data_IF_642629204195
#
_entry.id   IF_642629204195
#
_cell.length_a   1.000
_cell.length_b   1.000
_cell.length_c   1.000
_cell.angle_alpha   90.00
_cell.angle_beta   90.00
_cell.angle_gamma   90.00
#
_symmetry.space_group_name_H-M   'P 1'
#
loop_
_entity.id
_entity.type
_entity.pdbx_description
1 polymer ?
#
# COMPACT_ATOMS: atom_id res chain seq x y z
N UNK A 1 -8.38 -36.56 -11.48
CA UNK A 1 -7.58 -34.94 -10.80
C UNK A 1 -6.39 -34.99 -9.93
N UNK A 2 -5.78 -34.50 -10.38
CA UNK A 2 -4.31 -34.44 -9.30
C UNK A 2 -4.49 -33.79 -7.73
N UNK A 3 -3.69 -33.88 -6.99
CA UNK A 3 -3.97 -33.93 -5.78
C UNK A 3 -3.87 -32.13 -5.84
N UNK A 4 -2.89 -31.46 -6.19
CA UNK A 4 -2.65 -30.42 -6.50
C UNK A 4 -4.07 -29.68 -7.37
N UNK A 5 -5.00 -29.94 -8.17
CA UNK A 5 -6.34 -29.59 -8.52
C UNK A 5 -7.24 -29.26 -7.45
N UNK A 6 -7.44 -30.83 -6.50
CA UNK A 6 -8.48 -30.65 -5.55
C UNK A 6 -8.32 -29.50 -4.37
N UNK A 7 -6.58 -29.63 -4.47
CA UNK A 7 -6.46 -28.57 -3.50
C UNK A 7 -6.80 -26.96 -3.57
N UNK A 8 -6.40 -26.62 -4.91
CA UNK A 8 -7.07 -25.49 -5.63
C UNK A 8 -8.36 -25.11 -5.46
N UNK A 9 -8.92 -26.00 -6.16
CA UNK A 9 -10.61 -26.14 -5.75
C UNK A 9 -10.96 -26.38 -4.37
N UNK A 10 -10.14 -26.74 -3.54
CA UNK A 10 -10.39 -26.55 -2.14
C UNK A 10 -9.92 -24.56 -1.67
N UNK A 11 -9.11 -24.46 -1.89
CA UNK A 11 -8.18 -23.04 -1.60
C UNK A 11 -8.86 -22.26 -2.06
N UNK A 12 -9.81 -22.01 -3.60
CA UNK A 12 -10.34 -21.09 -4.43
C UNK A 12 -12.07 -20.98 -3.62
N UNK A 13 -12.19 -22.25 -3.06
CA UNK A 13 -13.81 -22.15 -2.17
C UNK A 13 -14.49 -20.82 -1.73
N UNK A 14 -15.36 -19.95 -2.04
CA UNK A 14 -15.68 -18.76 -1.07
C UNK A 14 -15.93 -19.22 0.33
N UNK A 15 -16.58 -20.11 0.84
CA UNK A 15 -16.59 -20.78 2.23
C UNK A 15 -15.38 -20.61 2.76
N UNK A 16 -14.37 -21.35 2.03
CA UNK A 16 -12.78 -21.45 2.67
C UNK A 16 -12.61 -19.74 2.83
N UNK A 17 -12.73 -18.90 2.25
CA UNK A 17 -11.92 -17.31 2.22
C UNK A 17 -12.96 -17.16 3.54
N UNK A 18 -14.39 -17.40 3.64
CA UNK A 18 -15.15 -16.67 4.31
C UNK A 18 -14.89 -17.27 5.91
N UNK A 19 -14.23 -18.44 5.94
CA UNK A 19 -13.97 -19.13 7.54
C UNK A 19 -12.46 -18.60 7.59
N UNK A 20 -11.43 -17.96 6.89
CA UNK A 20 -10.36 -17.54 7.11
C UNK A 20 -10.40 -15.89 7.77
N UNK A 21 -11.51 -15.58 6.27
CA UNK A 21 -12.23 -14.07 7.15
C UNK A 21 -12.54 -14.07 9.04
N UNK A 22 -13.65 -14.98 8.88
CA UNK A 22 -14.10 -15.24 10.05
C UNK A 22 -12.81 -15.50 11.24
N UNK A 23 -11.78 -16.12 11.08
CA UNK A 23 -10.20 -16.27 11.84
C UNK A 23 -9.40 -15.27 12.22
N UNK A 24 -9.25 -14.47 11.15
CA UNK A 24 -8.80 -13.09 11.14
C UNK A 24 -9.37 -12.06 12.19
N UNK A 25 -10.98 -11.74 11.96
CA UNK A 25 -11.80 -11.45 12.81
C UNK A 25 -11.50 -11.98 14.28
N UNK A 26 -11.73 -13.05 14.80
CA UNK A 26 -11.19 -13.52 15.82
C UNK A 26 -9.91 -12.91 16.51
N UNK A 27 -8.79 -13.33 15.29
CA UNK A 27 -7.25 -13.08 16.14
C UNK A 27 -7.28 -11.60 16.03
N UNK A 28 -7.78 -10.48 15.15
CA UNK A 28 -7.94 -9.06 15.73
C UNK A 28 -8.81 -8.96 17.09
N UNK A 29 -9.91 -9.69 17.71
CA UNK A 29 -10.06 -9.15 18.85
C UNK A 29 -9.14 -9.55 19.86
N UNK A 30 -9.07 -10.92 19.48
CA UNK A 30 -8.14 -11.87 20.90
C UNK A 30 -7.03 -10.95 21.07
N UNK A 31 -5.98 -10.13 19.68
CA UNK A 31 -5.18 -8.99 19.51
C UNK A 31 -5.30 -7.76 20.95
N UNK A 32 -6.63 -7.38 20.50
CA UNK A 32 -7.19 -6.43 21.64
C UNK A 32 -7.30 -6.63 22.69
N UNK A 33 -7.50 -7.89 22.98
CA UNK A 33 -7.50 -8.70 24.55
C UNK A 33 -6.57 -8.55 25.21
N UNK A 34 -5.36 -9.09 24.17
CA UNK A 34 -4.22 -8.93 25.03
C UNK A 34 -3.49 -7.98 25.39
N UNK A 35 -3.89 -6.55 24.85
CA UNK A 35 -3.65 -4.96 25.61
C UNK A 35 -3.85 -4.91 26.80
N UNK A 36 -5.24 -5.39 27.52
CA UNK A 36 -5.79 -5.63 28.98
C UNK A 36 -5.11 -6.46 29.65
N UNK A 37 -4.34 -5.42 30.76
CA UNK A 37 -3.95 -6.40 31.85
C UNK A 37 -4.91 -7.18 32.64
N UNK A 38 -6.27 -6.78 32.64
CA UNK A 38 -7.38 -7.46 33.38
C UNK A 38 -7.82 -8.34 33.01
N UNK A 39 -8.07 -8.40 31.44
CA UNK A 39 -8.09 -9.51 30.63
C UNK A 39 -7.36 -10.74 30.96
N UNK A 40 -6.14 -9.99 30.55
CA UNK A 40 -4.72 -11.28 30.33
C UNK A 40 -4.79 -12.06 31.91
N UNK A 41 -4.77 -10.91 32.63
CA UNK A 41 -4.62 -11.73 34.29
C UNK A 41 -6.10 -12.78 34.77
N UNK A 42 -6.94 -13.13 33.82
CA UNK A 42 -8.16 -13.92 33.86
C UNK A 42 -7.76 -15.02 33.35
N UNK A 43 -7.95 -14.44 31.78
CA UNK A 43 -7.97 -15.11 30.36
C UNK A 43 -6.98 -15.57 29.54
N UNK A 44 -5.89 -15.05 30.20
CA UNK A 44 -4.65 -14.71 29.41
C UNK A 44 -4.18 -16.56 28.69
N UNK A 45 -4.18 -17.37 29.55
CA UNK A 45 -4.26 -18.90 29.07
C UNK A 45 -4.62 -19.01 27.75
N UNK A 46 -6.32 -18.89 27.87
CA UNK A 46 -7.09 -19.33 27.01
C UNK A 46 -7.01 -18.02 25.44
N UNK A 47 -6.58 -17.13 26.09
CA UNK A 47 -6.54 -15.99 25.14
C UNK A 47 -5.28 -16.37 23.98
N UNK A 48 -4.18 -16.44 24.79
CA UNK A 48 -2.72 -17.00 23.54
C UNK A 48 -3.16 -18.60 23.41
N UNK A 49 -3.30 -18.86 23.95
CA UNK A 49 -4.08 -20.21 22.73
C UNK A 49 -4.78 -20.25 21.81
N UNK A 50 -5.77 -19.28 21.87
CA UNK A 50 -6.74 -18.82 20.88
C UNK A 50 -5.86 -18.33 19.73
N UNK A 51 -4.80 -17.14 19.87
CA UNK A 51 -3.58 -17.04 19.02
C UNK A 51 -2.79 -17.95 18.54
N UNK A 52 -2.77 -18.76 18.79
CA UNK A 52 -1.71 -19.88 18.80
C UNK A 52 -2.45 -20.60 17.74
N UNK A 53 -3.53 -21.12 17.77
CA UNK A 53 -4.52 -21.43 17.25
C UNK A 53 -4.85 -21.14 15.76
N UNK A 54 -5.41 -19.86 15.94
CA UNK A 54 -5.34 -19.02 14.68
C UNK A 54 -3.92 -18.55 14.17
N UNK A 55 -2.76 -18.99 14.31
CA UNK A 55 -1.64 -18.92 13.58
C UNK A 55 -1.32 -20.08 12.95
N UNK A 56 -1.41 -21.10 13.91
CA UNK A 56 -1.34 -22.50 13.17
C UNK A 56 -2.33 -22.79 11.80
N UNK A 57 -4.04 -22.09 11.60
CA UNK A 57 -4.85 -22.09 10.75
C UNK A 57 -3.90 -21.49 9.78
N UNK A 58 -3.29 -19.92 10.18
CA UNK A 58 -2.79 -19.12 8.78
C UNK A 58 -1.61 -20.12 8.15
N UNK A 59 -0.71 -20.91 8.83
CA UNK A 59 0.49 -21.58 8.44
C UNK A 59 0.07 -22.62 7.53
N UNK A 60 -1.24 -23.29 8.20
CA UNK A 60 -1.75 -24.23 7.15
C UNK A 60 -2.76 -23.68 6.92
N UNK A 61 -2.82 -22.35 6.18
CA UNK A 61 -3.63 -21.94 4.76
C UNK A 61 -2.57 -21.73 3.47
N UNK A 62 -1.41 -21.15 4.43
CA UNK A 62 -0.48 -20.14 3.33
C UNK A 62 0.23 -21.75 2.68
N UNK A 63 0.65 -22.87 3.29
CA UNK A 63 1.00 -24.13 2.93
C UNK A 63 0.29 -24.84 1.67
N UNK A 64 -0.76 -24.93 2.27
CA UNK A 64 -2.29 -25.25 1.19
C UNK A 64 -2.07 -24.86 -0.12
N UNK A 65 -2.30 -22.95 0.15
CA UNK A 65 -1.83 -22.33 -0.91
C UNK A 65 -0.45 -22.22 -1.62
N UNK A 66 0.52 -22.22 -0.90
CA UNK A 66 2.10 -22.72 -1.98
C UNK A 66 2.02 -24.23 -2.24
N UNK A 67 1.26 -24.87 -2.05
CA UNK A 67 1.29 -26.63 -2.81
C UNK A 67 0.29 -26.57 -3.98
N UNK A 68 -0.73 -26.15 -3.51
CA UNK A 68 -2.13 -26.01 -4.66
C UNK A 68 -1.20 -24.94 -5.88
N UNK A 69 -0.69 -23.35 -5.82
CA UNK A 69 -0.11 -23.01 -7.08
C UNK A 69 1.20 -22.91 -7.22
N UNK A 70 2.25 -23.68 -6.41
CA UNK A 70 3.78 -24.35 -6.70
C UNK A 70 4.22 -22.48 -7.08
N UNK A 71 5.03 -22.39 -8.19
CA UNK A 71 5.89 -21.46 -8.44
C UNK A 71 4.65 -20.08 -8.80
N UNK A 72 3.53 -20.53 -8.96
CA UNK A 72 2.77 -19.52 -9.08
C UNK A 72 2.32 -18.26 -7.84
N UNK A 73 3.02 -19.02 -6.51
CA UNK A 73 2.21 -18.40 -5.45
C UNK A 73 3.36 -17.32 -5.35
N UNK A 74 4.36 -17.41 -5.85
CA UNK A 74 5.52 -16.22 -5.58
C UNK A 74 5.18 -15.15 -6.73
N UNK A 75 4.40 -15.12 -8.03
CA UNK A 75 4.19 -14.24 -8.75
C UNK A 75 2.87 -13.50 -8.70
N UNK A 76 2.26 -13.79 -7.29
CA UNK A 76 1.05 -12.74 -6.84
C UNK A 76 1.42 -12.21 -5.37
N UNK A 77 1.28 -10.80 -5.50
CA UNK A 77 1.94 -9.90 -4.88
C UNK A 77 0.88 -10.01 -3.34
N UNK A 78 -0.29 -10.48 -3.62
CA UNK A 78 -1.02 -10.81 -2.20
C UNK A 78 -0.91 -12.18 -1.34
N UNK A 79 -0.29 -13.01 -2.16
CA UNK A 79 0.14 -14.32 -1.65
C UNK A 79 1.84 -14.22 -0.74
N UNK A 80 2.86 -13.19 -1.55
CA UNK A 80 3.73 -12.86 -0.79
C UNK A 80 3.55 -11.69 0.27
N UNK A 81 2.72 -11.00 0.30
CA UNK A 81 2.11 -10.27 1.41
C UNK A 81 1.68 -11.21 2.41
N UNK A 82 0.84 -12.30 2.67
CA UNK A 82 0.38 -13.09 3.62
C UNK A 82 1.51 -13.92 3.88
N UNK A 83 2.30 -14.43 2.87
CA UNK A 83 3.10 -15.23 3.57
C UNK A 83 4.82 -14.38 4.43
N UNK A 84 4.85 -12.92 3.98
CA UNK A 84 5.94 -12.38 4.65
C UNK A 84 4.94 -12.03 6.10
N UNK A 85 3.88 -11.59 6.30
CA UNK A 85 2.86 -11.58 7.25
C UNK A 85 3.03 -12.70 8.22
N UNK A 86 2.45 -14.20 8.02
CA UNK A 86 2.26 -15.06 8.60
C UNK A 86 4.50 -15.51 8.99
N UNK A 87 5.03 -15.09 7.63
CA UNK A 87 6.90 -15.60 8.52
C UNK A 87 6.75 -14.73 9.37
N UNK A 88 6.73 -13.45 9.60
CA UNK A 88 7.05 -12.40 10.77
C UNK A 88 6.73 -12.83 11.94
N UNK A 89 5.34 -13.53 12.27
CA UNK A 89 4.59 -13.91 12.91
C UNK A 89 5.44 -15.33 13.65
N UNK A 90 5.94 -16.47 12.82
CA UNK A 90 6.56 -17.06 13.44
C UNK A 90 8.05 -17.28 14.02
N UNK A 91 8.63 -16.19 13.81
CA UNK A 91 9.59 -15.54 14.59
C UNK A 91 9.48 -16.11 15.79
N UNK A 92 10.41 -16.71 16.56
CA UNK A 92 10.83 -16.98 17.93
C UNK A 92 11.05 -15.57 18.62
N UNK A 93 10.70 -15.24 19.88
CA UNK A 93 10.82 -13.71 20.76
C UNK A 93 12.16 -13.86 21.36
N UNK A 94 13.52 -13.74 20.66
CA UNK A 94 14.39 -14.22 21.46
C UNK A 94 15.18 -12.67 21.27
N UNK A 95 16.09 -12.64 22.15
CA UNK A 95 16.60 -11.30 23.06
C UNK A 95 16.99 -10.66 22.18
N UNK A 96 16.91 -9.14 20.93
CA UNK A 96 17.19 -8.87 20.27
C UNK A 96 16.21 -8.20 18.93
N UNK A 97 15.17 -8.86 18.92
CA UNK A 97 13.42 -9.01 17.88
C UNK A 97 12.53 -8.46 18.56
N UNK A 98 12.63 -7.70 19.73
CA UNK A 98 11.15 -6.93 20.48
C UNK A 98 10.32 -5.83 19.47
N UNK A 99 10.83 -5.40 18.43
CA UNK A 99 9.85 -5.22 16.93
C UNK A 99 9.60 -5.89 15.93
N UNK A 100 9.86 -7.14 15.83
CA UNK A 100 9.52 -8.27 15.15
C UNK A 100 8.00 -8.69 15.79
N UNK A 101 8.51 -8.76 17.47
CA UNK A 101 7.08 -8.96 18.48
C UNK A 101 5.81 -8.24 18.12
N UNK A 102 6.75 -6.51 18.10
CA UNK A 102 5.16 -6.13 18.23
C UNK A 102 5.19 -6.05 16.56
N UNK A 103 5.93 -6.09 15.48
CA UNK A 103 4.94 -6.33 13.91
C UNK A 103 4.32 -8.11 13.67
N UNK A 104 4.07 -8.31 14.97
CA UNK A 104 3.22 -9.68 14.81
C UNK A 104 1.36 -9.03 14.79
N UNK A 105 1.26 -8.02 15.12
CA UNK A 105 0.06 -7.41 15.19
C UNK A 105 -0.44 -7.02 13.40
N UNK A 106 0.32 -7.17 12.49
CA UNK A 106 0.02 -6.71 10.98
C UNK A 106 -0.25 -8.00 10.33
N UNK A 107 -0.50 -9.20 11.31
CA UNK A 107 -1.13 -9.87 10.72
C UNK A 107 -2.86 -10.32 11.00
N UNK A 108 -3.73 -8.81 10.96
CA UNK A 108 -4.45 -7.83 11.05
C UNK A 108 -4.69 -7.11 9.65
N UNK A 109 -3.73 -7.01 9.33
CA UNK A 109 -3.73 -6.83 7.77
C UNK A 109 -4.19 -7.37 6.49
N UNK A 110 -4.25 -9.23 6.83
CA UNK A 110 -4.54 -9.64 6.08
C UNK A 110 -6.24 -9.84 5.39
N UNK A 111 -7.05 -9.07 6.62
CA UNK A 111 -7.72 -8.30 6.07
C UNK A 111 -8.28 -8.01 4.97
N UNK A 112 -7.55 -7.24 4.43
CA UNK A 112 -7.06 -6.05 3.40
C UNK A 112 -6.48 -7.50 1.75
N UNK A 113 -5.89 -8.26 2.52
CA UNK A 113 -5.50 -9.54 1.20
C UNK A 113 -6.52 -10.89 1.38
N UNK A 114 -7.73 -10.88 2.03
CA UNK A 114 -8.74 -11.87 2.12
C UNK A 114 -10.01 -10.84 1.50
N UNK A 115 -9.91 -9.53 1.49
CA UNK A 115 -11.43 -9.15 1.31
C UNK A 115 -11.24 -7.84 0.04
N UNK A 116 -11.61 -8.78 -1.11
CA UNK A 116 -11.91 -7.99 -2.44
C UNK A 116 -11.81 -7.16 -2.27
N UNK A 117 -12.76 -6.30 -1.50
CA UNK A 117 -13.20 -4.66 -1.32
C UNK A 117 -11.82 -3.39 -1.14
N UNK A 118 -10.96 -4.09 0.08
CA UNK A 118 -10.12 -3.67 0.31
C UNK A 118 -9.03 -3.94 -0.55
N UNK A 119 -8.84 -5.01 -1.13
CA UNK A 119 -7.64 -5.10 -2.47
C UNK A 119 -7.79 -4.22 -3.41
N UNK A 120 -9.02 -4.37 -3.56
CA UNK A 120 -9.15 -2.88 -4.96
C UNK A 120 -8.66 -1.91 -4.51
N UNK A 121 -9.25 -1.50 -3.21
CA UNK A 121 -9.09 0.08 -2.85
C UNK A 121 -7.49 0.23 -2.40
N UNK A 122 -6.56 -1.03 -2.04
CA UNK A 122 -5.43 -0.89 -1.71
C UNK A 122 -4.70 -0.68 -3.38
N UNK A 123 -5.00 -1.55 -4.14
CA UNK A 123 -5.11 -1.82 -5.45
C UNK A 123 -4.92 -0.38 -6.58
N UNK A 124 -5.79 0.27 -6.15
CA UNK A 124 -6.21 1.62 -6.93
C UNK A 124 -5.02 2.18 -6.29
N UNK A 125 -5.02 2.84 -5.07
CA UNK A 125 -3.77 3.49 -4.36
C UNK A 125 -2.19 3.50 -5.46
N UNK A 126 -2.04 1.88 -5.12
CA UNK A 126 -0.55 0.88 -5.83
C UNK A 126 -0.34 1.81 -7.30
N UNK A 127 -1.82 1.87 -7.70
CA UNK A 127 -2.05 2.00 -9.69
C UNK A 127 -1.59 3.29 -9.80
N UNK A 128 -2.12 4.23 -8.89
CA UNK A 128 -1.35 5.94 -9.47
C UNK A 128 -0.53 6.10 -8.81
N UNK A 129 0.37 4.73 -7.97
CA UNK A 129 1.66 5.71 -7.96
C UNK A 129 2.58 5.44 -9.09
N UNK A 130 2.68 5.14 -10.16
CA UNK A 130 3.94 5.23 -11.27
C UNK A 130 3.47 6.61 -12.40
N UNK A 131 2.50 6.99 -12.44
CA UNK A 131 2.36 8.04 -12.85
C UNK A 131 2.86 9.53 -12.42
N UNK A 132 3.70 9.09 -11.06
CA UNK A 132 3.69 10.11 -10.57
C UNK A 132 5.74 9.81 -9.43
N UNK A 133 6.13 8.11 -10.16
CA UNK A 133 7.52 8.27 -10.46
C UNK A 133 8.64 9.05 -10.36
N UNK A 134 8.36 9.93 -11.11
CA UNK A 134 9.17 11.13 -11.80
C UNK A 134 9.36 12.27 -10.10
N UNK A 135 7.97 12.28 -9.53
CA UNK A 135 8.06 13.18 -8.57
C UNK A 135 9.10 12.79 -7.18
N UNK A 136 8.51 11.02 -7.29
CA UNK A 136 8.94 10.50 -6.14
C UNK A 136 10.68 10.85 -5.80
N UNK A 137 11.20 10.25 -7.78
CA UNK A 137 12.55 10.44 -7.81
C UNK A 137 13.37 11.66 -7.28
N UNK A 138 12.36 12.74 -7.99
CA UNK A 138 13.22 14.76 -7.90
C UNK A 138 12.84 14.53 -5.95
N UNK A 139 11.84 14.22 -5.50
CA UNK A 139 11.96 14.33 -3.92
C UNK A 139 12.87 13.76 -3.30
N UNK A 140 13.01 12.43 -3.94
CA UNK A 140 14.46 11.26 -3.31
C UNK A 140 15.53 12.70 -3.10
N UNK A 141 15.99 12.90 -4.70
CA UNK A 141 16.90 13.27 -5.10
C UNK A 141 17.23 14.92 -4.19
N UNK A 142 16.48 15.79 -3.78
CA UNK A 142 16.40 16.32 -3.00
C UNK A 142 16.57 16.39 -1.77
N UNK A 143 15.81 15.49 -1.08
CA UNK A 143 16.04 15.11 0.66
C UNK A 143 17.03 14.82 0.56
N UNK A 144 18.13 13.79 -0.42
CA UNK A 144 19.46 13.29 -0.57
C UNK A 144 20.09 14.44 -0.11
N UNK A 145 20.19 15.64 -1.16
CA UNK A 145 21.40 16.61 -1.46
C UNK A 145 20.59 17.79 0.11
N UNK A 146 20.07 17.60 0.45
CA UNK A 146 19.35 18.32 1.24
C UNK A 146 19.97 17.57 2.57
N UNK A 147 19.96 16.65 2.92
CA UNK A 147 20.35 15.93 4.15
C UNK A 147 21.85 15.83 4.07
N UNK A 148 22.62 15.67 3.44
CA UNK A 148 24.20 15.97 3.23
C UNK A 148 24.95 17.55 3.28
N UNK A 149 23.54 18.63 2.35
CA UNK A 149 24.23 19.79 2.84
C UNK A 149 24.31 20.49 4.45
N UNK A 150 22.33 19.82 5.06
CA UNK A 150 22.65 20.02 6.43
C UNK A 150 23.23 19.01 7.41
N UNK A 151 23.79 18.00 7.41
CA UNK A 151 24.96 17.42 7.78
C UNK A 151 26.18 18.41 7.71
N UNK A 152 26.74 18.56 6.27
CA UNK A 152 27.87 19.37 6.29
C UNK A 152 28.03 20.89 7.16
N UNK A 153 27.03 21.36 7.48
CA UNK A 153 26.51 22.73 7.41
C UNK A 153 26.53 22.84 9.08
N UNK A 154 25.81 21.51 9.52
CA UNK A 154 24.94 21.93 10.97
C UNK A 154 25.41 21.28 12.12
N UNK A 155 26.09 20.16 11.75
CA UNK A 155 26.50 18.64 12.64
C UNK A 155 27.42 19.21 13.67
N UNK A 156 28.28 20.19 13.45
CA UNK A 156 29.05 20.41 14.58
C UNK A 156 28.68 21.35 15.87
N UNK A 157 27.72 21.98 15.42
CA UNK A 157 26.57 22.81 16.31
C UNK A 157 25.21 22.24 16.69
N UNK A 158 24.69 21.46 16.05
CA UNK A 158 23.71 20.57 16.30
C UNK A 158 23.61 19.26 15.83
N UNK A 159 24.07 18.41 16.45
CA UNK A 159 24.42 17.18 16.48
C UNK A 159 23.43 16.05 16.41
N UNK A 160 22.30 16.57 17.36
CA UNK A 160 20.97 15.82 17.39
C UNK A 160 19.80 16.13 16.09
N UNK A 161 19.88 17.10 15.70
CA UNK A 161 19.20 17.42 14.30
C UNK A 161 19.88 16.83 13.21
N UNK A 162 21.64 16.81 13.09
CA UNK A 162 22.27 17.09 11.88
C UNK A 162 23.39 16.46 11.56
N UNK A 163 23.77 15.42 13.30
CA UNK A 163 25.11 15.28 13.28
C UNK A 163 25.45 13.88 12.59
N UNK A 164 24.41 13.15 11.92
CA UNK A 164 24.68 11.97 10.41
C UNK A 164 23.82 12.44 9.66
N UNK A 165 23.92 11.85 8.31
CA UNK A 165 22.84 11.87 7.21
C UNK A 165 21.31 11.26 7.88
N UNK A 166 20.94 10.46 8.66
CA UNK A 166 20.06 9.92 8.99
C UNK A 166 19.04 11.13 9.97
N UNK A 167 19.95 11.38 10.64
CA UNK A 167 19.34 12.36 11.51
C UNK A 167 19.02 13.87 10.78
N UNK A 168 19.64 14.12 10.13
CA UNK A 168 19.39 15.15 8.79
C UNK A 168 18.39 14.83 8.24
N UNK A 169 17.95 14.06 7.53
CA UNK A 169 16.67 13.56 7.06
C UNK A 169 15.66 13.34 7.42
N UNK A 170 15.68 13.01 8.64
CA UNK A 170 14.74 13.18 9.44
C UNK A 170 14.43 14.47 10.56
N UNK A 171 14.92 15.04 10.40
CA UNK A 171 14.80 16.64 10.49
C UNK A 171 14.32 17.37 9.29
N UNK A 172 15.04 17.26 8.65
CA UNK A 172 14.24 17.94 6.84
C UNK A 172 12.98 17.02 6.45
N UNK A 173 12.60 15.89 6.83
CA UNK A 173 11.20 15.34 6.85
C UNK A 173 10.55 16.33 7.65
N UNK A 174 10.68 16.30 8.73
CA UNK A 174 10.25 17.05 9.76
C UNK A 174 9.70 18.58 9.61
N UNK A 175 10.86 19.28 9.09
CA UNK A 175 10.85 20.53 8.24
C UNK A 175 9.87 20.36 7.36
N UNK A 176 9.54 19.42 6.33
CA UNK A 176 8.75 19.69 4.86
C UNK A 176 6.96 19.15 5.70
N UNK A 177 6.79 18.39 7.02
CA UNK A 177 5.42 18.46 7.26
C UNK A 177 5.04 19.97 7.32
N UNK A 178 6.32 20.77 7.98
CA UNK A 178 5.86 22.52 8.43
C UNK A 178 6.35 21.92 10.11
N UNK A 179 6.48 20.67 10.72
CA UNK A 179 6.56 20.67 12.02
C UNK A 179 7.42 21.13 12.39
N UNK A 180 6.97 22.32 13.72
CA UNK A 180 7.74 23.41 14.56
C UNK A 180 9.16 23.65 13.83
N UNK A 181 9.01 24.27 12.51
CA UNK A 181 10.27 23.88 11.64
C UNK A 181 10.93 25.52 11.78
N UNK A 182 10.22 26.46 12.33
CA UNK A 182 10.73 27.23 12.64
C UNK A 182 10.96 27.98 14.08
N UNK A 183 10.32 27.56 14.86
CA UNK A 183 10.81 27.85 16.18
C UNK A 183 10.90 26.48 16.87
N UNK A 184 11.28 25.35 16.64
CA UNK A 184 11.85 24.35 16.75
C UNK A 184 13.18 24.09 16.26
N UNK A 185 13.58 24.53 15.32
CA UNK A 185 14.49 23.94 14.68
C UNK A 185 15.61 25.48 13.71
N UNK A 186 14.57 25.97 13.30
CA UNK A 186 15.47 26.98 12.23
C UNK A 186 16.08 28.12 13.00
N UNK A 187 15.26 28.59 13.87
CA UNK A 187 15.29 29.93 14.69
C UNK A 187 16.50 29.14 15.34
N UNK A 188 16.35 28.47 16.57
CA UNK A 188 17.60 27.79 16.92
C UNK A 188 19.36 27.76 16.14
N UNK A 189 18.81 27.53 14.94
CA UNK A 189 20.08 27.18 14.18
C UNK A 189 21.00 28.51 13.56
N UNK A 190 19.50 29.38 13.41
CA UNK A 190 19.90 30.91 13.16
C UNK A 190 20.61 31.92 14.20
N UNK A 191 20.90 31.26 15.53
CA UNK A 191 20.97 31.71 16.62
C UNK A 191 22.77 31.67 16.48
N UNK A 192 23.28 30.55 15.91
CA UNK A 192 24.57 30.60 15.53
C UNK A 192 24.98 30.63 14.18
N UNK A 193 24.02 30.56 13.13
CA UNK A 193 24.01 30.82 11.53
C UNK A 193 22.85 31.46 11.30
N UNK A 194 23.15 32.97 11.00
CA UNK A 194 22.67 33.86 10.83
C UNK A 194 21.41 33.39 9.82
N UNK A 195 22.53 32.91 8.54
CA UNK A 195 22.11 32.97 6.96
C UNK A 195 21.32 31.71 7.13
N UNK A 196 20.95 30.59 8.04
CA UNK A 196 20.95 29.74 7.78
C UNK A 196 18.83 29.45 6.99
N UNK A 197 18.06 30.55 7.13
CA UNK A 197 16.64 30.70 6.29
C UNK A 197 17.01 30.34 5.32
N UNK A 198 18.35 30.67 4.44
CA UNK A 198 18.83 30.86 2.88
C UNK A 198 18.54 29.27 2.63
N UNK A 199 19.02 28.35 3.31
CA UNK A 199 19.08 26.75 3.20
C UNK A 199 17.37 26.53 3.35
N UNK A 200 16.80 26.72 4.50
CA UNK A 200 15.46 25.90 5.02
C UNK A 200 14.46 26.63 4.14
N UNK A 201 14.18 28.05 3.68
CA UNK A 201 13.06 28.44 3.16
C UNK A 201 13.13 28.06 1.89
N UNK A 202 14.08 27.82 0.95
CA UNK A 202 14.02 27.34 -0.69
C UNK A 202 13.63 26.01 -0.20
N UNK A 203 14.61 25.40 0.68
CA UNK A 203 13.88 23.61 0.74
C UNK A 203 12.24 23.39 0.99
N UNK A 204 12.08 23.86 1.82
CA UNK A 204 10.23 24.03 2.17
C UNK A 204 9.65 24.36 0.92
N UNK A 205 9.91 25.87 0.15
CA UNK A 205 8.95 25.74 -1.16
C UNK A 205 9.64 25.22 -1.96
N UNK A 206 10.32 23.98 -2.81
CA UNK A 206 10.56 23.57 -3.16
C UNK A 206 9.74 22.18 -3.06
N UNK A 207 9.76 21.43 -1.58
CA UNK A 207 9.38 20.53 -0.90
C UNK A 207 7.76 20.45 -1.01
N UNK A 208 7.58 21.47 -0.95
CA UNK A 208 5.81 21.70 -0.26
C UNK A 208 5.74 21.69 -1.59
N UNK A 209 5.50 22.86 -2.82
CA UNK A 209 5.50 23.08 -3.96
C UNK A 209 4.86 20.99 -4.73
N UNK A 210 6.28 20.45 -4.61
CA UNK A 210 6.22 19.54 -5.12
C UNK A 210 5.41 18.49 -4.27
N UNK A 211 4.98 18.31 -3.16
CA UNK A 211 3.90 17.93 -2.19
C UNK A 211 2.53 18.22 -3.09
N UNK A 212 2.60 19.24 -2.67
CA UNK A 212 1.16 19.81 -3.31
C UNK A 212 1.00 19.42 -5.05
N UNK A 213 1.93 19.72 -5.90
CA UNK A 213 1.94 18.97 -7.61
C UNK A 213 2.02 17.39 -7.74
N UNK A 214 2.15 16.92 -6.35
CA UNK A 214 2.43 15.45 -6.37
C UNK A 214 0.57 15.46 -6.00
N UNK A 215 -0.10 15.94 -4.98
CA UNK A 215 -1.44 15.98 -4.78
C UNK A 215 -2.59 16.60 -6.19
N UNK A 216 -2.18 17.24 -6.79
CA UNK A 216 -3.17 17.68 -8.09
C UNK A 216 -3.07 16.85 -9.06
N UNK A 217 -1.52 16.53 -9.34
CA UNK A 217 -1.10 15.36 -10.27
C UNK A 217 -1.97 13.91 -10.37
N UNK A 218 -1.98 13.97 -8.82
CA UNK A 218 -3.25 12.19 -8.30
C UNK A 218 -4.67 12.49 -9.12
N UNK A 219 -4.97 13.86 -8.51
CA UNK A 219 -6.16 14.23 -8.45
C UNK A 219 -6.55 14.31 -10.09
N UNK A 220 -6.17 14.91 -10.81
CA UNK A 220 -6.15 14.90 -12.39
C UNK A 220 -6.02 13.71 -13.18
N UNK A 221 -4.89 13.02 -12.72
CA UNK A 221 -4.70 11.80 -13.30
C UNK A 221 -6.22 10.90 -13.76
N UNK A 222 -6.55 10.97 -11.64
CA UNK A 222 -7.92 10.01 -11.51
C UNK A 222 -8.68 10.62 -12.22
N UNK A 223 -9.09 11.73 -12.54
CA UNK A 223 -10.36 12.26 -13.00
C UNK A 223 -10.00 12.58 -14.76
N UNK A 224 -9.20 12.66 -15.28
CA UNK A 224 -8.83 12.19 -16.71
C UNK A 224 -8.77 10.43 -16.82
N UNK A 225 -8.71 9.71 -16.19
CA UNK A 225 -8.73 8.35 -16.41
C UNK A 225 -10.74 7.67 -16.02
N UNK A 226 -10.81 8.82 -15.48
CA UNK A 226 -12.65 8.56 -15.30
C UNK A 226 -13.42 8.96 -16.52
N UNK A 227 -13.02 10.03 -17.11
CA UNK A 227 -13.18 11.16 -18.46
C UNK A 227 -13.19 9.98 -19.75
N UNK A 228 -11.93 9.49 -19.55
CA UNK A 228 -11.56 8.43 -20.62
C UNK A 228 -11.82 7.53 -20.94
N UNK A 229 -12.54 6.67 -19.48
CA UNK A 229 -13.57 5.66 -19.56
C UNK A 229 -14.96 5.90 -20.07
N UNK A 230 -15.27 7.02 -19.67
CA UNK A 230 -16.58 7.48 -20.76
C UNK A 230 -16.86 7.87 -21.47
N UNK A 231 -15.81 8.54 -22.24
CA UNK A 231 -15.55 8.28 -23.79
C UNK A 231 -15.17 7.09 -24.51
N UNK A 232 -14.74 6.22 -23.93
CA UNK A 232 -14.61 4.70 -24.73
C UNK A 232 -16.26 4.17 -24.70
N UNK A 233 -16.81 4.26 -23.41
CA UNK A 233 -18.09 3.29 -23.35
C UNK A 233 -19.13 4.89 -24.47
N UNK A 234 -18.87 5.81 -24.37
CA UNK A 234 -19.76 6.72 -25.95
C UNK A 234 -19.19 6.17 -27.28
N UNK A 235 -18.30 6.11 -27.14
CA UNK A 235 -17.20 5.54 -28.64
C UNK A 235 -17.84 4.37 -28.62
N UNK A 236 -17.81 3.09 -28.61
CA UNK A 236 -18.47 2.10 -27.97
C UNK A 236 -19.97 2.02 -28.85
N UNK A 237 -20.78 2.75 -28.16
CA UNK A 237 -21.90 2.88 -28.31
C UNK A 237 -22.50 3.25 -29.38
N UNK A 238 -21.50 4.49 -29.79
CA UNK A 238 -21.83 4.87 -30.83
C UNK A 238 -21.09 3.95 -32.59
N UNK A 239 -20.17 3.43 -31.97
CA UNK A 239 -20.00 2.42 -32.85
C UNK A 239 -20.94 1.51 -32.78
N UNK A 240 -21.31 0.60 -31.95
CA UNK A 240 -22.09 -0.15 -32.30
C UNK A 240 -23.61 0.30 -33.01
N UNK A 241 -24.32 1.72 -32.44
CA UNK A 241 -25.07 1.77 -33.34
C UNK A 241 -24.96 2.12 -35.19
N UNK A 242 -23.71 2.52 -35.29
CA UNK A 242 -23.29 3.04 -36.69
C UNK A 242 -23.21 1.32 -37.44
N UNK A 243 -22.59 0.65 -36.68
CA UNK A 243 -22.96 -1.02 -36.82
C UNK A 243 -24.11 -1.68 -37.59
N UNK A 244 -24.69 -1.39 -36.67
CA UNK A 244 -26.43 -1.68 -36.79
C UNK A 244 -26.87 -0.98 -38.11
N UNK A 245 -26.75 0.18 -38.14
CA UNK A 245 -27.39 1.09 -39.37
C UNK A 245 -26.79 0.37 -40.75
N UNK A 246 -25.73 0.49 -40.65
CA UNK A 246 -24.76 0.00 -41.83
C UNK A 246 -25.26 -2.17 -42.46
N UNK A 247 -25.52 -2.92 -41.41
CA UNK A 247 -26.19 -3.96 -41.28
C UNK A 247 -27.80 -3.88 -41.72
N UNK A 248 -28.44 -3.17 -41.53
CA UNK A 248 -29.77 -2.22 -42.03
C UNK A 248 -29.66 -1.67 -43.37
N UNK A 249 -29.15 -1.14 -43.68
CA UNK A 249 -28.82 -0.37 -45.45
C UNK A 249 -28.44 -1.57 -46.16
N UNK A 250 -27.24 -2.66 -45.90
CA UNK A 250 -27.20 -3.86 -46.60
C UNK A 250 -28.30 -4.85 -46.83
N UNK A 251 -29.01 -5.33 -45.87
CA UNK A 251 -30.34 -5.99 -45.72
C UNK A 251 -30.90 -5.31 -46.91
N UNK A 252 -31.50 -4.19 -46.60
CA UNK A 252 -32.01 -3.21 -47.63
C UNK A 252 -32.04 -3.24 -48.90
N UNK A 253 -30.81 -3.39 -49.55
CA UNK A 253 -29.96 -3.14 -50.35
C UNK A 253 -29.91 -4.74 -51.21
N UNK A 254 -29.87 -5.76 -50.37
CA UNK A 254 -30.06 -7.06 -50.93
C UNK A 254 -31.48 -7.48 -51.16
N UNK A 255 -32.09 -7.24 -50.50
CA UNK A 255 -33.96 -7.31 -50.72
C UNK A 255 -33.71 -6.19 -51.87
N UNK A 256 -34.19 -5.23 -52.43
CA UNK A 256 -34.20 -4.51 -53.28
C UNK A 256 -32.93 -5.15 -55.02
N UNK A 257 -32.18 -5.51 -54.84
CA UNK A 257 -31.34 -6.50 -55.53
C UNK A 257 -31.69 -7.39 -56.11
N UNK A 258 -32.83 -8.34 -55.21
CA UNK A 258 -33.37 -9.11 -55.42
C UNK A 258 -34.68 -8.97 -56.00
N UNK A 259 -35.09 -7.93 -55.56
CA UNK A 259 -36.87 -7.54 -56.43
C UNK A 259 -36.58 -7.11 -57.75
N UNK A 260 -35.43 -7.16 -58.54
CA UNK A 260 -35.05 -6.81 -59.79
C UNK A 260 -34.61 -7.78 -60.22
N UNK A 261 -34.58 -8.86 -59.99
CA UNK A 261 -34.28 -10.31 -61.07
C UNK A 261 -35.52 -11.15 -61.39
#
# INVERSE_FOLDING_TARGET
MTIRQRLQDFVENPRFSQFITGVILVNAVLLGMETSDGLMAKFGPVIVLLDAICLTIFVAEIAMKLVANGRRFFLNGWNIFDFVIVGIALVPGGAGLSVLRALRILRVLRVISVAPRLRRVVEGFIQALPGMGSVFLLMAILFYIGAVISTKLFSDSFPEWFGDLGLSAYTLFQIMTLESWSMGIVRPVMEVYPYAWLFFVPFIMVTTFAVVNLLVGLIVNSMQDAHHAEDEVKTDAYRDEVLDRLESIERRLTEHMNSKK
#
